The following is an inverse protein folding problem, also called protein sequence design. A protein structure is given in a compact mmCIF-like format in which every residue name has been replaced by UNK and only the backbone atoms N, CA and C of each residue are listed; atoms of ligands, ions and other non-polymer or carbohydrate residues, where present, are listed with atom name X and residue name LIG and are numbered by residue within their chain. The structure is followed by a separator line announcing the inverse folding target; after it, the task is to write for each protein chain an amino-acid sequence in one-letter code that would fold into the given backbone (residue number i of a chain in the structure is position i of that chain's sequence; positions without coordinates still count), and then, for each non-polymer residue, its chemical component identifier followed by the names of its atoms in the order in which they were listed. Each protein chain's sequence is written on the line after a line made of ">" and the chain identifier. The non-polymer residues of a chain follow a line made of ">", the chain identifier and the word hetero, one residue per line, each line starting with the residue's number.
data_IF_351408341356
#
_entry.id   IF_351408341356
#
_cell.length_a   1.000
_cell.length_b   1.000
_cell.length_c   1.000
_cell.angle_alpha   90.00
_cell.angle_beta   90.00
_cell.angle_gamma   90.00
#
_symmetry.space_group_name_H-M   'P 1'
#
loop_
_entity.id
_entity.type
_entity.pdbx_description
1 polymer ?
#
# COMPACT_ATOMS: atom_id res chain seq x y z
N UNK A 1 15.31 -22.83 -0.31
CA UNK A 1 14.72 -22.83 -1.87
C UNK A 1 15.03 -21.45 -1.87
N UNK A 2 15.48 -20.67 -2.93
CA UNK A 2 15.76 -19.18 -3.79
C UNK A 2 14.48 -18.95 -4.67
N UNK A 3 13.75 -18.00 -3.54
CA UNK A 3 12.72 -17.45 -3.66
C UNK A 3 12.90 -16.53 -5.33
N UNK A 4 13.77 -15.92 -5.17
CA UNK A 4 14.25 -15.05 -6.41
C UNK A 4 13.98 -15.96 -7.74
N UNK A 5 14.31 -17.36 -7.98
CA UNK A 5 14.60 -17.75 -8.80
C UNK A 5 13.14 -18.50 -9.00
N UNK A 6 11.98 -19.15 -8.54
CA UNK A 6 11.63 -19.75 -8.27
C UNK A 6 10.46 -19.47 -9.02
N UNK A 7 9.77 -19.97 -9.93
CA UNK A 7 8.58 -19.21 -10.81
C UNK A 7 7.14 -18.84 -10.31
N UNK A 8 7.27 -19.83 -9.21
CA UNK A 8 5.83 -19.37 -8.18
C UNK A 8 5.31 -18.37 -7.73
N UNK A 9 6.67 -17.79 -7.25
CA UNK A 9 6.81 -16.73 -6.48
C UNK A 9 6.77 -15.39 -7.34
N UNK A 10 6.64 -15.71 -9.16
CA UNK A 10 6.60 -14.76 -9.64
C UNK A 10 5.05 -14.93 -11.00
N UNK A 11 3.99 -15.24 -9.53
CA UNK A 11 3.14 -15.07 -10.38
C UNK A 11 2.55 -16.20 -11.34
N UNK A 12 3.00 -17.19 -11.61
CA UNK A 12 3.01 -18.44 -12.27
C UNK A 12 2.23 -19.28 -11.65
N UNK A 13 1.40 -20.17 -11.96
CA UNK A 13 1.22 -21.41 -11.54
C UNK A 13 2.12 -22.60 -11.38
N UNK A 14 1.81 -23.17 -10.72
CA UNK A 14 2.91 -24.93 -10.14
C UNK A 14 3.50 -25.13 -11.71
N UNK A 15 2.22 -25.67 -12.71
CA UNK A 15 2.16 -26.34 -14.20
C UNK A 15 2.41 -25.57 -15.35
N UNK A 16 3.03 -24.17 -14.52
CA UNK A 16 3.24 -22.60 -15.95
C UNK A 16 2.09 -22.47 -16.98
N UNK A 17 0.83 -23.13 -16.88
CA UNK A 17 -0.42 -23.05 -17.64
C UNK A 17 -0.95 -21.27 -17.79
N UNK A 18 -0.65 -20.79 -16.48
CA UNK A 18 -1.38 -19.48 -16.42
C UNK A 18 -0.34 -18.54 -15.35
N UNK A 19 -0.34 -16.69 -15.61
CA UNK A 19 -0.02 -16.18 -14.85
C UNK A 19 -1.01 -15.25 -13.96
N UNK A 20 -0.71 -15.36 -12.82
CA UNK A 20 -1.63 -14.58 -11.57
C UNK A 20 -1.07 -13.51 -11.34
N UNK A 21 -1.09 -12.28 -11.83
CA UNK A 21 -0.79 -11.58 -11.23
C UNK A 21 -0.36 -10.82 -9.72
N UNK A 22 -1.74 -11.21 -8.78
CA UNK A 22 -1.83 -10.97 -7.68
C UNK A 22 -0.63 -12.11 -6.85
N UNK A 23 -0.19 -13.19 -7.46
CA UNK A 23 0.77 -13.96 -7.17
C UNK A 23 1.88 -13.86 -7.33
N UNK A 24 2.39 -12.94 -7.77
CA UNK A 24 4.01 -12.46 -8.06
C UNK A 24 4.37 -11.64 -6.56
N UNK A 25 4.54 -12.31 -6.00
CA UNK A 25 5.21 -12.09 -4.73
C UNK A 25 6.71 -11.06 -4.70
N UNK A 26 7.57 -11.29 -5.72
CA UNK A 26 8.73 -10.52 -5.73
C UNK A 26 8.56 -9.43 -5.90
N UNK A 27 7.18 -9.02 -7.34
CA UNK A 27 6.77 -7.73 -7.53
C UNK A 27 6.38 -6.90 -6.58
N UNK A 28 5.56 -7.70 -5.73
CA UNK A 28 5.31 -6.50 -4.84
C UNK A 28 6.00 -6.34 -3.62
N UNK A 29 6.80 -7.58 -3.75
CA UNK A 29 8.24 -6.90 -2.11
C UNK A 29 8.84 -6.05 -2.80
N UNK A 30 8.93 -5.30 -4.31
CA UNK A 30 10.25 -3.97 -4.05
C UNK A 30 8.93 -3.19 -3.68
N UNK A 31 7.96 -2.90 -3.87
CA UNK A 31 7.20 -1.67 -3.60
C UNK A 31 6.83 -1.75 -1.90
N UNK A 32 7.30 -2.91 -1.24
CA UNK A 32 6.81 -2.51 0.23
C UNK A 32 8.29 -2.23 0.58
N UNK A 33 9.39 -2.87 -0.08
CA UNK A 33 10.90 -2.78 0.66
C UNK A 33 11.49 -0.89 0.33
N UNK A 34 10.80 -1.08 -0.49
CA UNK A 34 11.10 0.79 -1.13
C UNK A 34 10.45 1.71 -0.04
N UNK A 35 8.72 1.25 0.40
CA UNK A 35 8.28 1.87 1.53
C UNK A 35 9.00 1.81 2.50
N UNK A 36 9.35 0.74 3.06
CA UNK A 36 9.96 0.31 4.49
C UNK A 36 11.28 1.03 4.47
N UNK A 37 12.23 0.84 3.82
CA UNK A 37 13.39 1.61 3.52
C UNK A 37 13.39 3.59 3.50
N UNK A 38 12.36 3.96 3.17
CA UNK A 38 12.11 5.14 3.26
C UNK A 38 11.69 5.67 4.80
N UNK A 39 10.59 4.55 5.56
CA UNK A 39 9.98 4.97 6.65
C UNK A 39 11.57 4.99 7.47
N UNK A 40 12.32 4.38 7.25
CA UNK A 40 13.32 4.07 8.18
C UNK A 40 14.22 5.06 8.17
N UNK A 41 14.93 5.52 6.87
CA UNK A 41 15.49 7.03 7.14
C UNK A 41 15.43 7.84 6.55
N UNK A 42 14.20 8.44 6.64
CA UNK A 42 13.74 9.20 6.56
C UNK A 42 13.51 10.61 7.73
N UNK A 43 13.94 11.88 7.80
CA UNK A 43 13.53 12.72 8.17
C UNK A 43 12.37 13.88 8.81
N UNK A 44 11.61 13.12 6.99
CA UNK A 44 10.33 14.08 6.76
C UNK A 44 9.17 13.62 7.75
N UNK A 45 7.80 14.68 8.02
CA UNK A 45 7.06 14.07 9.16
C UNK A 45 5.96 13.60 8.19
N UNK A 46 6.02 13.37 7.03
CA UNK A 46 5.00 12.48 5.95
C UNK A 46 5.56 11.74 4.51
N UNK A 47 5.51 10.97 4.40
CA UNK A 47 5.96 10.10 3.27
C UNK A 47 4.50 9.81 2.75
N UNK A 48 4.09 10.09 1.62
CA UNK A 48 3.29 9.81 0.39
C UNK A 48 3.79 8.99 -0.47
N UNK A 49 3.37 7.94 -0.70
CA UNK A 49 3.55 6.69 -1.56
C UNK A 49 2.44 6.80 -2.63
N UNK A 50 2.68 6.32 -4.17
CA UNK A 50 1.75 6.77 -4.96
C UNK A 50 2.45 5.79 -5.98
N UNK A 51 1.38 4.75 -6.50
CA UNK A 51 2.00 3.75 -7.88
C UNK A 51 2.68 4.76 -9.18
N UNK A 52 3.00 4.21 -9.69
CA UNK A 52 3.82 4.65 -10.91
C UNK A 52 3.03 5.27 -11.70
N UNK A 53 1.65 4.51 -12.04
CA UNK A 53 0.71 4.96 -12.53
C UNK A 53 -0.38 6.34 -12.36
N UNK A 54 0.52 7.19 -11.19
CA UNK A 54 -0.40 7.82 -10.78
C UNK A 54 -0.21 9.55 -11.57
N UNK A 55 -0.93 10.03 -12.00
CA UNK A 55 -1.05 11.59 -12.54
C UNK A 55 -1.12 12.41 -11.06
N UNK A 56 -0.22 13.15 -11.22
CA UNK A 56 -0.37 14.47 -10.41
C UNK A 56 -0.19 15.56 -11.41
N UNK A 57 -2.10 16.11 -11.40
CA UNK A 57 -2.55 17.41 -12.62
C UNK A 57 -2.38 18.63 -11.66
N UNK A 58 -2.16 18.81 -10.02
CA UNK A 58 -2.02 19.93 -9.99
C UNK A 58 -0.99 20.11 -8.77
N UNK A 59 -0.87 21.06 -8.20
CA UNK A 59 0.07 21.17 -6.73
C UNK A 59 -0.70 20.15 -5.37
N UNK A 60 -0.34 19.16 -4.75
CA UNK A 60 -0.87 18.60 -3.44
C UNK A 60 -0.71 20.22 -2.49
N UNK A 61 -2.52 20.03 -2.02
CA UNK A 61 -3.00 20.62 -0.97
C UNK A 61 -2.40 20.25 0.36
N UNK A 62 -1.00 21.17 1.03
CA UNK A 62 -0.21 20.22 2.15
C UNK A 62 -1.05 20.41 3.20
N UNK A 63 -2.28 21.17 3.50
CA UNK A 63 -2.90 21.32 4.86
C UNK A 63 -3.77 20.31 4.81
N UNK A 64 -4.62 19.96 3.45
CA UNK A 64 -5.53 18.89 3.82
C UNK A 64 -4.66 17.03 3.42
N UNK A 65 -3.21 17.28 3.08
CA UNK A 65 -2.44 15.93 3.53
C UNK A 65 -2.14 15.95 5.22
N UNK A 66 -1.39 17.24 5.77
CA UNK A 66 -1.67 17.26 7.25
C UNK A 66 -2.31 16.05 7.93
N UNK A 67 -4.10 17.30 7.39
CA UNK A 67 -5.04 17.01 8.32
C UNK A 67 -5.30 15.12 7.94
N UNK A 68 -4.85 14.55 6.79
CA UNK A 68 -5.84 13.05 6.62
C UNK A 68 -3.87 12.25 6.97
N UNK A 69 -2.74 13.02 7.27
CA UNK A 69 -2.19 11.92 7.99
C UNK A 69 -1.23 13.18 9.42
N UNK A 70 -2.08 13.28 10.33
CA UNK A 70 -1.85 14.30 11.40
C UNK A 70 -0.42 13.14 12.22
N UNK A 71 0.01 14.31 12.98
CA UNK A 71 1.71 13.68 13.67
C UNK A 71 1.73 12.78 14.61
N UNK A 72 0.43 12.17 14.94
CA UNK A 72 -0.05 11.08 16.07
C UNK A 72 -1.04 10.07 15.55
N UNK A 73 -0.41 10.10 14.04
CA UNK A 73 -0.77 8.43 13.35
C UNK A 73 0.28 7.91 12.50
N UNK A 74 0.03 6.31 12.36
CA UNK A 74 1.25 5.86 12.01
C UNK A 74 1.04 5.85 10.88
N UNK A 75 -0.25 5.70 10.01
CA UNK A 75 -0.40 5.61 8.25
C UNK A 75 -2.03 6.01 8.49
N UNK A 76 -2.26 6.65 7.18
CA UNK A 76 -3.13 6.56 6.37
C UNK A 76 -3.21 6.26 5.01
N UNK A 77 -4.56 5.67 5.13
CA UNK A 77 -4.76 5.00 3.59
C UNK A 77 -6.51 4.50 3.50
N UNK A 78 -6.95 3.79 2.43
CA UNK A 78 -7.79 3.47 2.24
C UNK A 78 -8.70 1.85 2.44
N UNK A 79 -9.41 1.41 3.43
CA UNK A 79 -9.50 0.35 4.02
C UNK A 79 -11.05 -0.25 2.96
N UNK A 80 -10.87 -0.74 2.18
CA UNK A 80 -11.92 -1.22 1.06
C UNK A 80 -12.20 -2.44 1.39
N UNK A 81 -13.35 -2.74 2.20
CA UNK A 81 -13.76 -3.94 3.12
C UNK A 81 -14.00 -4.94 2.15
N UNK A 82 -14.14 -4.99 0.79
CA UNK A 82 -14.28 -6.44 -0.17
C UNK A 82 -12.79 -6.52 -1.06
N UNK A 83 -12.54 -5.73 -0.93
CA UNK A 83 -11.31 -5.63 -1.85
C UNK A 83 -9.90 -5.20 -1.28
N UNK A 84 -9.81 -5.23 0.06
CA UNK A 84 -8.23 -4.77 0.89
C UNK A 84 -7.87 -3.56 0.59
N UNK A 85 -6.88 -2.95 1.36
CA UNK A 85 -6.20 -2.00 1.02
C UNK A 85 -6.08 -1.27 -0.27
N UNK A 86 -6.39 -0.28 -0.48
CA UNK A 86 -5.99 0.53 -1.66
C UNK A 86 -4.38 0.86 -1.65
N UNK A 87 -3.71 0.31 -2.45
CA UNK A 87 -2.11 0.28 -2.49
C UNK A 87 -1.42 1.84 -3.68
N UNK A 88 -2.58 2.20 -4.19
CA UNK A 88 -2.06 2.95 -5.32
C UNK A 88 -1.74 4.11 -4.69
N UNK A 89 -2.70 4.15 -3.50
CA UNK A 89 -2.16 5.62 -2.28
C UNK A 89 -2.07 5.15 -1.15
N UNK A 90 -0.86 5.73 -0.67
CA UNK A 90 -0.52 5.42 0.91
C UNK A 90 0.31 6.58 1.44
N UNK A 91 -0.25 6.73 2.81
CA UNK A 91 0.66 7.85 3.60
C UNK A 91 1.40 7.06 4.92
N UNK A 92 2.63 6.88 5.48
CA UNK A 92 3.41 7.06 6.36
C UNK A 92 3.70 8.13 6.94
N UNK A 93 3.99 8.07 8.52
CA UNK A 93 4.30 8.87 9.36
C UNK A 93 5.95 8.47 9.83
N UNK A 94 6.75 8.67 9.17
CA UNK A 94 8.08 8.09 9.79
C UNK A 94 8.68 8.41 11.01
N UNK A 95 8.24 9.58 11.67
CA UNK A 95 8.24 10.48 12.67
C UNK A 95 7.50 9.79 13.83
N UNK A 96 6.11 8.98 13.49
CA UNK A 96 5.76 8.19 14.96
C UNK A 96 6.57 7.22 15.65
N UNK A 97 6.49 7.32 16.93
CA UNK A 97 7.66 6.37 17.63
C UNK A 97 7.60 4.78 17.34
N UNK A 98 6.34 4.52 16.61
CA UNK A 98 6.38 2.88 16.17
C UNK A 98 6.92 2.70 14.52
N UNK A 99 6.97 3.64 14.05
CA UNK A 99 7.31 3.77 12.94
C UNK A 99 8.66 2.57 12.29
N UNK A 100 9.54 2.69 12.69
CA UNK A 100 10.70 1.42 12.52
C UNK A 100 9.99 0.28 12.68
N UNK A 101 9.33 -0.20 13.88
CA UNK A 101 8.35 -1.55 13.78
C UNK A 101 7.53 -1.90 13.20
N UNK A 102 6.81 -0.84 12.47
CA UNK A 102 6.04 -1.23 11.42
C UNK A 102 7.09 -1.58 10.23
N UNK A 103 7.66 -0.62 10.00
CA UNK A 103 8.52 -0.80 8.32
C UNK A 103 9.11 -2.42 8.64
N UNK A 104 9.89 -3.00 10.14
CA UNK A 104 10.71 -4.07 10.33
C UNK A 104 9.03 -5.10 9.96
N UNK A 105 8.46 -5.16 10.63
CA UNK A 105 6.81 -5.90 10.06
C UNK A 105 6.62 -6.15 8.80
N UNK A 106 6.35 -5.10 8.11
CA UNK A 106 5.71 -5.04 7.02
C UNK A 106 6.75 -6.04 5.89
N UNK A 107 8.32 -5.61 5.98
CA UNK A 107 9.31 -6.69 5.72
C UNK A 107 9.36 -8.34 5.87
N UNK A 108 8.70 -8.35 7.22
CA UNK A 108 9.12 -9.89 8.10
C UNK A 108 8.02 -10.36 6.96
N UNK A 109 7.00 -10.22 6.77
CA UNK A 109 5.32 -10.68 6.29
C UNK A 109 6.20 -11.36 4.81
N UNK A 110 7.19 -10.74 4.05
CA UNK A 110 7.66 -11.20 3.11
C UNK A 110 8.90 -12.38 3.32
N UNK A 111 9.88 -11.54 4.11
CA UNK A 111 11.05 -12.95 4.57
C UNK A 111 10.86 -13.76 5.46
N UNK A 112 9.92 -13.69 5.91
CA UNK A 112 9.04 -15.35 6.75
C UNK A 112 8.53 -15.94 6.22
N UNK A 113 8.13 -15.35 4.65
CA UNK A 113 6.93 -16.42 3.81
C UNK A 113 5.68 -15.76 4.32
N UNK A 114 5.29 -15.47 5.19
CA UNK A 114 4.28 -15.25 6.11
C UNK A 114 3.13 -14.84 5.00
N UNK A 115 3.09 -13.60 3.76
CA UNK A 115 2.56 -13.44 3.00
C UNK A 115 2.05 -14.36 1.72
N UNK A 116 2.50 -15.48 2.00
CA UNK A 116 1.94 -16.62 1.42
C UNK A 116 0.74 -17.51 1.63
N UNK A 117 0.63 -17.35 3.03
CA UNK A 117 -0.17 -17.87 4.06
C UNK A 117 -1.97 -17.67 4.16
N UNK A 118 -2.27 -16.26 3.76
CA UNK A 118 -2.86 -14.92 3.42
C UNK A 118 -3.59 -16.01 2.20
N UNK A 119 -5.11 -15.36 2.35
CA UNK A 119 -6.52 -15.72 1.13
C UNK A 119 -5.71 -16.64 -0.29
N UNK A 120 -5.86 -17.49 -0.61
CA UNK A 120 -5.32 -18.01 -1.89
C UNK A 120 -3.92 -18.02 -2.46
N UNK A 121 -3.21 -18.00 -1.82
CA UNK A 121 -1.77 -17.31 -1.60
C UNK A 121 -1.75 -16.08 -2.54
N UNK A 122 -2.35 -15.04 -1.69
CA UNK A 122 -2.31 -13.97 -2.82
C UNK A 122 -1.29 -12.69 -2.49
N UNK A 123 -0.09 -12.72 -2.91
CA UNK A 123 1.07 -12.06 -2.64
C UNK A 123 1.46 -10.36 -2.62
N UNK A 124 0.11 -9.99 -3.06
CA UNK A 124 -0.03 -8.54 -3.72
C UNK A 124 0.22 -7.64 -2.22
N UNK A 125 0.62 -6.64 -2.57
CA UNK A 125 0.76 -5.35 -1.13
C UNK A 125 -0.59 -5.18 -0.51
N UNK A 126 -1.28 -4.89 -1.36
CA UNK A 126 -2.92 -4.83 -0.24
C UNK A 126 -2.94 -5.61 0.41
N UNK A 127 -2.54 -6.92 0.63
CA UNK A 127 -3.19 -7.76 1.67
C UNK A 127 -1.50 -7.45 2.62
N UNK A 128 -0.33 -7.55 2.22
CA UNK A 128 0.74 -6.83 3.49
C UNK A 128 0.58 -5.64 3.81
N UNK A 129 -0.47 -4.90 3.35
CA UNK A 129 -0.42 -3.99 4.02
C UNK A 129 -1.77 -3.83 5.27
N UNK A 130 -2.51 -4.24 4.50
CA UNK A 130 -3.88 -4.55 5.57
C UNK A 130 -3.25 -5.68 6.90
N UNK A 131 -2.62 -7.10 6.47
CA UNK A 131 -2.53 -7.69 7.87
C UNK A 131 -1.38 -6.97 8.58
N UNK A 132 -0.79 -5.92 7.92
CA UNK A 132 0.49 -5.46 8.71
C UNK A 132 -0.56 -4.57 9.69
N UNK A 133 -1.40 -3.99 9.11
CA UNK A 133 -1.73 -2.49 9.94
C UNK A 133 -2.74 -3.35 11.40
N UNK A 134 -3.04 -4.62 10.92
CA UNK A 134 -3.82 -5.28 12.01
C UNK A 134 -2.70 -5.72 13.38
N UNK A 135 -1.59 -5.58 13.04
CA UNK A 135 -0.66 -5.65 14.14
C UNK A 135 -0.29 -4.24 14.85
N UNK A 136 -0.96 -3.43 14.56
CA UNK A 136 -1.11 -2.11 15.36
C UNK A 136 -2.45 -1.73 15.38
N UNK A 137 -3.37 -2.23 15.50
CA UNK A 137 -4.30 -2.13 16.39
C UNK A 137 -4.62 -0.76 17.12
N UNK A 138 -3.36 -0.51 18.31
CA UNK A 138 -3.40 -0.04 19.38
C UNK A 138 -2.85 1.58 18.76
N UNK A 139 -2.31 1.69 17.83
CA UNK A 139 -1.83 3.00 17.46
C UNK A 139 -2.88 3.77 16.24
N UNK A 140 -3.24 4.75 16.14
CA UNK A 140 -3.30 5.84 15.35
C UNK A 140 -3.78 5.69 14.07
N UNK A 141 -4.52 5.33 13.75
CA UNK A 141 -4.35 5.09 11.70
C UNK A 141 -5.95 5.66 11.11
N UNK A 142 -5.16 6.52 10.42
CA UNK A 142 -6.51 7.35 9.21
C UNK A 142 -6.94 6.33 8.29
N UNK A 143 -8.28 5.71 8.68
CA UNK A 143 -9.13 5.20 7.04
C UNK A 143 -10.04 5.94 6.65
N UNK A 144 -9.30 6.40 5.31
CA UNK A 144 -9.88 7.33 4.19
C UNK A 144 -11.34 6.98 3.79
N UNK A 145 -11.56 6.13 3.94
CA UNK A 145 -13.06 5.53 3.77
C UNK A 145 -14.08 5.79 4.47
N UNK A 146 -13.45 5.91 6.15
CA UNK A 146 -14.53 6.42 7.47
C UNK A 146 -14.24 7.94 7.27
N UNK A 147 -13.06 8.36 7.29
CA UNK A 147 -12.85 9.63 6.87
C UNK A 147 -13.82 10.59 5.79
N UNK A 148 -14.09 10.10 4.68
CA UNK A 148 -14.77 10.78 3.81
C UNK A 148 -15.92 10.21 3.50
N UNK A 149 -16.97 11.08 3.16
CA UNK A 149 -18.29 10.41 2.66
C UNK A 149 -18.52 10.49 1.46
N UNK A 150 -19.04 9.60 1.23
CA UNK A 150 -19.48 8.67 -0.62
C UNK A 150 -18.40 8.41 -1.26
N UNK A 151 -17.09 8.20 -0.71
CA UNK A 151 -15.68 7.20 -1.57
C UNK A 151 -16.59 5.72 -2.11
N UNK A 152 -15.96 5.35 -3.21
CA UNK A 152 -16.06 4.63 -3.73
C UNK A 152 -15.38 3.74 -3.52
N UNK A 153 -15.57 2.44 -2.80
CA UNK A 153 -13.90 1.18 -2.45
C UNK A 153 -13.99 0.46 -3.64
N UNK A 154 -14.15 0.47 -4.92
CA UNK A 154 -14.01 0.05 -6.12
C UNK A 154 -12.64 0.76 -6.76
N UNK A 155 -12.95 2.26 -6.20
CA UNK A 155 -11.64 3.04 -6.63
C UNK A 155 -11.99 4.50 -6.00
N UNK A 156 -11.13 4.33 -4.67
CA UNK A 156 -11.89 5.41 -3.69
C UNK A 156 -10.81 7.25 -4.39
N UNK A 157 -9.72 6.61 -5.03
CA UNK A 157 -9.14 7.73 -5.90
C UNK A 157 -9.88 9.01 -6.07
N UNK A 158 -10.16 9.08 -7.67
CA UNK A 158 -11.14 9.64 -7.89
C UNK A 158 -12.13 10.33 -7.31
N UNK A 159 -12.85 9.75 -6.42
CA UNK A 159 -14.21 9.77 -5.72
C UNK A 159 -13.99 10.57 -4.52
N UNK A 160 -12.43 10.30 -4.50
CA UNK A 160 -12.26 11.56 -2.81
C UNK A 160 -11.36 12.80 -2.92
N UNK A 161 -11.69 13.48 -2.27
CA UNK A 161 -10.68 15.04 -2.01
C UNK A 161 -9.33 14.86 -2.93
N UNK A 162 -8.66 13.70 -2.90
CA UNK A 162 -7.18 13.65 -3.48
C UNK A 162 -7.25 13.90 -4.76
N UNK A 163 -8.41 13.42 -6.10
CA UNK A 163 -8.35 14.02 -7.05
C UNK A 163 -8.55 15.36 -6.99
N UNK A 164 -8.51 16.58 -6.57
CA UNK A 164 -8.27 17.60 -6.62
C UNK A 164 -6.64 17.78 -7.41
N UNK A 165 -5.61 16.87 -6.78
CA UNK A 165 -4.45 17.04 -7.62
C UNK A 165 -3.49 15.82 -8.44
N UNK A 166 -4.33 14.54 -7.59
CA UNK A 166 -3.86 13.38 -8.32
C UNK A 166 -4.85 12.73 -8.96
N UNK A 167 -4.54 11.35 -9.95
CA UNK A 167 -5.27 10.72 -10.50
C UNK A 167 -4.52 9.17 -10.44
N UNK A 168 -5.17 8.37 -9.76
CA UNK A 168 -4.51 6.90 -10.50
C UNK A 168 -5.05 6.07 -11.70
N UNK A 169 -4.36 5.95 -12.82
CA UNK A 169 -4.55 5.41 -13.87
C UNK A 169 -4.55 4.28 -13.78
N UNK A 170 -5.94 3.60 -14.41
CA UNK A 170 -6.39 2.16 -14.06
C UNK A 170 -6.93 1.72 -15.39
N UNK A 171 -6.65 0.50 -16.34
CA UNK A 171 -6.93 -0.06 -17.21
C UNK A 171 -6.10 1.06 -18.49
N UNK A 172 -8.16 1.17 -19.19
CA UNK A 172 -7.56 1.79 -20.65
C UNK A 172 -6.95 2.96 -20.57
N UNK A 173 -7.19 3.72 -19.54
CA UNK A 173 -6.54 4.92 -19.12
C UNK A 173 -5.16 5.15 -19.07
N UNK A 174 -4.23 3.81 -19.09
CA UNK A 174 -2.56 4.37 -19.19
C UNK A 174 -2.27 4.62 -20.84
N UNK A 175 -3.08 4.39 -21.75
CA UNK A 175 -2.76 4.66 -23.02
C UNK A 175 -2.92 5.45 -23.79
N UNK A 176 -3.44 6.52 -23.83
CA UNK A 176 -3.68 8.12 -23.70
C UNK A 176 -2.24 8.45 -23.39
#
# INVERSE_FOLDING_TARGET
>A
MDKHTDKKFHGWREDRSKFVWKNDGVKFSHKVFAQTHRIKNSTANVLLYSDADTLYHAEPDLDYLREICPGDSLCTFFDRPKFRDETGFYMHNPQHPRAKEWANRLEEIYLSGEVWTYEENKAADQYTMAFGRASFRDCKQMDLMTYHTAVDPKDPVPTSPLNKFLQHLKGEKKTS
#
